data_IF_571620706553
#
_entry.id   IF_571620706553
#
_cell.length_a   1.000
_cell.length_b   1.000
_cell.length_c   1.000
_cell.angle_alpha   90.00
_cell.angle_beta   90.00
_cell.angle_gamma   90.00
#
_symmetry.space_group_name_H-M   'P 1'
#
loop_
_entity.id
_entity.type
_entity.pdbx_description
1 polymer ?
#
# COMPACT_ATOMS: atom_id res chain seq x y z
N UNK A 1 -1.80 -14.00 40.40
CA UNK A 1 -1.37 -14.98 38.88
C UNK A 1 -1.75 -13.88 37.84
N UNK A 2 -0.60 -13.17 37.50
CA UNK A 2 -1.39 -12.48 36.01
C UNK A 2 -1.43 -13.69 34.77
N UNK A 3 -2.48 -12.98 34.24
CA UNK A 3 -2.16 -14.26 33.18
C UNK A 3 -1.23 -13.18 32.16
N UNK A 4 -0.93 -14.44 31.52
CA UNK A 4 0.51 -14.07 30.29
C UNK A 4 -0.54 -12.56 29.26
N UNK A 5 0.03 -11.63 29.06
CA UNK A 5 -0.73 -11.08 27.75
C UNK A 5 0.33 -11.08 26.49
N UNK A 6 -0.62 -12.12 25.98
CA UNK A 6 -0.27 -11.58 24.77
C UNK A 6 -0.89 -11.06 23.80
N UNK A 7 -0.37 -10.53 22.60
CA UNK A 7 -0.88 -9.42 21.64
C UNK A 7 -0.39 -9.85 20.21
N UNK A 8 -1.01 -10.00 19.20
CA UNK A 8 -0.88 -10.29 17.68
C UNK A 8 -1.07 -10.03 16.90
N UNK A 9 -1.30 -8.78 16.42
CA UNK A 9 -1.87 -8.23 15.33
C UNK A 9 -0.66 -7.74 14.09
N UNK A 10 -1.31 -8.36 13.28
CA UNK A 10 -0.46 -7.97 11.94
C UNK A 10 -1.02 -7.33 11.33
N UNK A 11 0.04 -6.50 10.11
CA UNK A 11 -0.33 -5.63 9.15
C UNK A 11 -2.10 -5.02 8.79
N UNK A 12 -2.10 -4.37 10.16
CA UNK A 12 -3.79 -3.89 10.18
C UNK A 12 -3.53 -2.66 9.41
N UNK A 13 -5.17 -2.18 8.70
CA UNK A 13 -4.79 -0.77 8.21
C UNK A 13 -4.45 0.58 9.26
N UNK A 14 -3.90 1.57 9.29
CA UNK A 14 -3.73 2.07 10.00
C UNK A 14 -3.64 3.48 9.64
N UNK A 15 -3.47 4.81 9.92
CA UNK A 15 -3.64 6.35 9.96
C UNK A 15 -2.47 6.85 11.12
N UNK A 16 -1.17 7.64 10.30
CA UNK A 16 -0.30 8.06 11.21
C UNK A 16 -0.69 9.43 11.43
N UNK A 17 -0.45 10.21 12.26
CA UNK A 17 -0.71 11.91 13.08
C UNK A 17 0.92 12.10 13.92
N UNK A 18 1.03 13.30 13.32
CA UNK A 18 2.39 13.86 14.07
C UNK A 18 1.86 15.59 14.25
N UNK A 19 2.68 15.90 14.80
CA UNK A 19 2.50 17.28 15.20
C UNK A 19 3.94 17.47 14.06
N UNK A 20 4.17 18.94 13.47
CA UNK A 20 5.14 19.59 12.84
C UNK A 20 4.69 20.90 12.50
N UNK A 21 6.21 21.84 12.90
CA UNK A 21 5.94 23.25 13.61
C UNK A 21 4.85 23.69 13.47
N UNK A 22 4.37 23.11 14.63
CA UNK A 22 2.67 23.89 15.34
C UNK A 22 1.78 23.52 14.59
N UNK A 23 1.73 22.12 13.76
CA UNK A 23 0.72 22.34 13.08
C UNK A 23 0.50 20.34 12.97
N UNK A 24 -0.71 19.80 12.90
CA UNK A 24 -1.19 18.30 13.06
C UNK A 24 -1.28 17.91 11.80
N UNK A 25 0.26 17.31 11.32
CA UNK A 25 0.29 16.42 9.86
C UNK A 25 -0.40 15.53 10.30
N UNK A 26 -0.59 14.43 9.16
CA UNK A 26 -1.46 12.82 9.19
C UNK A 26 -1.13 12.71 7.70
N UNK A 27 -0.72 11.23 7.62
CA UNK A 27 -0.10 10.36 6.13
C UNK A 27 -1.26 8.77 6.74
N UNK A 28 -2.28 9.12 5.77
CA UNK A 28 -3.39 8.07 5.36
C UNK A 28 -3.01 7.43 3.97
N UNK A 29 -2.90 7.93 2.61
CA UNK A 29 -3.25 7.69 1.60
C UNK A 29 -1.56 7.43 1.11
N UNK A 30 -1.06 6.36 1.19
CA UNK A 30 -0.02 6.26 0.43
C UNK A 30 0.16 5.89 -1.09
N UNK A 31 1.45 5.69 -1.96
CA UNK A 31 1.26 5.07 -3.03
C UNK A 31 2.14 3.92 -3.46
N UNK A 32 1.13 3.33 -3.71
CA UNK A 32 0.01 3.53 -4.33
C UNK A 32 -1.20 3.48 -3.28
N UNK A 33 -2.08 4.23 -4.40
CA UNK A 33 -3.65 4.91 -2.66
C UNK A 33 -4.68 3.61 -2.77
N UNK A 34 -4.31 2.70 -3.16
CA UNK A 34 -4.98 1.21 -2.74
C UNK A 34 -4.62 0.62 -2.40
N UNK A 35 -3.13 0.49 -1.69
CA UNK A 35 -2.80 -0.30 -0.84
C UNK A 35 -2.97 0.03 0.64
N UNK A 36 -3.51 -0.05 2.01
CA UNK A 36 -3.43 0.54 3.26
C UNK A 36 -1.91 0.71 3.58
N UNK A 37 -1.71 2.14 4.37
CA UNK A 37 -0.76 1.82 5.64
C UNK A 37 -0.88 1.08 6.48
N UNK A 38 0.18 -0.02 6.69
CA UNK A 38 -0.25 -1.30 7.81
C UNK A 38 0.39 -0.74 8.90
N UNK A 39 0.02 -1.33 9.83
CA UNK A 39 0.92 -1.17 11.51
C UNK A 39 0.54 -2.67 12.34
N UNK A 40 2.13 -3.09 12.40
CA UNK A 40 1.77 -4.44 12.98
C UNK A 40 2.42 -4.36 14.76
N UNK A 41 1.55 -5.15 15.39
CA UNK A 41 1.73 -4.93 16.90
C UNK A 41 1.66 -6.20 17.93
N UNK A 42 2.88 -6.49 17.87
CA UNK A 42 3.41 -7.79 18.79
C UNK A 42 3.39 -7.39 19.99
N UNK A 43 3.02 -8.36 21.48
CA UNK A 43 3.63 -8.08 22.50
C UNK A 43 3.38 -9.34 22.93
N UNK A 44 4.55 -10.49 23.94
CA UNK A 44 4.44 -11.47 24.60
C UNK A 44 5.38 -11.27 26.33
N UNK A 45 4.01 -11.60 26.86
CA UNK A 45 4.38 -11.36 28.06
C UNK A 45 4.64 -13.20 28.96
N UNK A 46 5.55 -13.86 28.36
CA UNK A 46 5.52 -15.12 28.58
C UNK A 46 6.71 -15.21 29.78
N UNK A 47 7.04 -15.82 30.93
CA UNK A 47 7.76 -16.30 31.72
C UNK A 47 8.93 -15.32 32.10
N UNK A 48 8.24 -14.06 32.28
CA UNK A 48 8.60 -12.57 33.04
C UNK A 48 9.71 -12.08 32.26
N UNK A 49 9.53 -12.06 30.68
CA UNK A 49 9.97 -11.42 29.39
C UNK A 49 8.73 -10.28 28.95
N UNK A 50 8.65 -9.74 28.85
CA UNK A 50 8.03 -8.56 28.12
C UNK A 50 8.55 -8.16 27.02
N UNK A 51 8.15 -9.12 25.81
CA UNK A 51 8.74 -8.44 24.64
C UNK A 51 7.73 -7.48 23.87
N UNK A 52 7.89 -6.70 22.68
CA UNK A 52 7.04 -6.23 22.03
C UNK A 52 8.14 -5.46 20.81
N UNK A 53 6.86 -5.36 20.02
CA UNK A 53 7.47 -5.18 18.28
C UNK A 53 6.16 -4.52 17.92
N UNK A 54 6.70 -3.24 17.66
CA UNK A 54 5.90 -1.96 16.43
C UNK A 54 6.25 -2.05 15.48
N UNK A 55 6.02 -1.79 14.24
CA UNK A 55 6.01 -1.52 13.18
C UNK A 55 4.90 -0.92 12.14
N UNK A 56 5.36 -0.03 11.44
CA UNK A 56 4.81 0.89 10.40
C UNK A 56 5.26 0.56 8.96
N UNK A 57 4.40 -0.01 8.34
CA UNK A 57 4.60 -0.33 6.88
C UNK A 57 3.70 0.78 5.82
N UNK A 58 4.85 1.85 5.10
CA UNK A 58 4.20 2.73 4.07
C UNK A 58 4.75 2.36 2.78
N UNK A 59 3.33 1.83 1.77
CA UNK A 59 4.10 1.90 0.30
C UNK A 59 4.65 3.02 -0.18
N UNK A 60 5.38 2.96 -0.66
CA UNK A 60 6.08 3.95 -2.27
C UNK A 60 6.66 2.90 -3.34
N UNK A 61 6.96 4.37 -4.15
CA UNK A 61 7.61 3.36 -5.17
C UNK A 61 8.77 4.31 -5.53
N UNK A 62 10.04 3.08 -5.45
CA UNK A 62 11.16 3.85 -5.50
C UNK A 62 11.79 4.29 -6.54
N UNK A 63 12.45 5.14 -7.22
CA UNK A 63 12.85 5.01 -8.45
C UNK A 63 13.80 3.86 -8.93
N UNK A 64 15.04 3.30 -7.98
CA UNK A 64 15.22 2.19 -8.99
C UNK A 64 14.49 0.86 -8.88
N UNK A 65 13.46 0.78 -7.98
CA UNK A 65 12.52 -0.59 -8.30
C UNK A 65 11.13 0.25 -8.22
N UNK A 66 10.48 0.65 -9.20
CA UNK A 66 9.40 1.18 -9.48
C UNK A 66 8.07 -0.34 -8.74
N UNK A 67 8.76 -1.38 -8.89
CA UNK A 67 7.78 -2.79 -8.70
C UNK A 67 7.35 -2.63 -7.08
N UNK A 68 6.34 -1.99 -6.34
CA UNK A 68 5.79 -2.15 -4.85
C UNK A 68 6.89 -2.60 -4.17
N UNK A 69 7.48 -1.07 -3.64
CA UNK A 69 8.31 -1.07 -2.08
C UNK A 69 7.77 -0.09 -1.23
N UNK A 70 8.60 -0.47 0.18
CA UNK A 70 7.70 0.05 1.37
C UNK A 70 8.67 0.45 2.05
N UNK A 71 8.12 1.58 2.75
CA UNK A 71 8.89 2.25 3.63
C UNK A 71 8.77 1.79 4.92
N UNK A 72 9.58 1.11 5.70
CA UNK A 72 9.14 1.01 7.53
C UNK A 72 10.09 2.01 8.55
N UNK A 73 8.58 2.21 9.38
CA UNK A 73 9.01 2.76 10.27
C UNK A 73 9.09 1.84 11.12
N UNK A 74 10.15 1.62 11.93
CA UNK A 74 10.45 0.44 13.82
C UNK A 74 10.03 1.79 15.04
N UNK A 75 9.48 1.25 15.60
CA UNK A 75 9.03 1.85 17.32
C UNK A 75 9.94 0.96 18.10
N UNK A 76 11.30 1.61 18.70
CA UNK A 76 12.14 0.57 19.50
C UNK A 76 10.66 0.76 21.03
N UNK A 77 10.72 -0.48 21.38
CA UNK A 77 10.08 0.03 22.40
C UNK A 77 10.51 0.61 23.76
N UNK A 78 12.48 0.07 23.85
CA UNK A 78 13.30 0.91 24.58
C UNK A 78 12.87 2.62 24.52
N UNK A 79 12.30 2.77 23.41
CA UNK A 79 12.45 4.34 23.13
C UNK A 79 11.05 4.94 23.64
N UNK A 80 10.10 3.63 23.90
CA UNK A 80 8.87 4.43 24.57
C UNK A 80 8.82 4.82 25.52
N UNK A 81 8.71 6.51 26.17
CA UNK A 81 8.73 6.96 27.48
C UNK A 81 7.23 7.06 27.53
N UNK A 82 5.90 7.48 27.21
CA UNK A 82 4.84 7.73 27.37
C UNK A 82 4.16 6.57 26.81
N UNK A 83 2.90 6.22 26.50
CA UNK A 83 1.72 5.52 25.78
C UNK A 83 0.06 5.64 26.20
N UNK A 84 -0.35 6.76 25.84
CA UNK A 84 -1.77 6.64 25.42
C UNK A 84 -2.37 6.20 24.66
N UNK A 85 -4.17 5.92 25.47
CA UNK A 85 -4.62 5.34 24.09
C UNK A 85 -6.03 6.28 24.44
N UNK A 86 -6.91 6.58 23.09
CA UNK A 86 -8.16 6.45 23.08
C UNK A 86 -9.01 5.98 22.66
N UNK A 87 -10.16 5.03 23.02
CA UNK A 87 -10.88 4.28 22.27
C UNK A 87 -12.73 5.08 21.83
N UNK A 88 -13.19 4.34 20.65
CA UNK A 88 -14.43 4.72 20.50
C UNK A 88 -14.34 6.09 19.84
N UNK A 89 -13.49 6.31 19.07
CA UNK A 89 -13.09 7.88 18.75
C UNK A 89 -14.04 7.90 17.25
N UNK A 90 -15.00 8.79 17.30
CA UNK A 90 -16.03 9.18 16.47
C UNK A 90 -14.82 9.88 15.35
N UNK A 91 -14.84 9.20 14.07
CA UNK A 91 -14.13 9.88 12.99
C UNK A 91 -14.48 11.08 12.38
N UNK A 92 -14.00 12.60 13.19
CA UNK A 92 -14.51 13.76 12.63
C UNK A 92 -13.88 14.08 11.52
N UNK A 93 -12.76 13.45 11.26
CA UNK A 93 -11.87 13.77 9.41
C UNK A 93 -12.43 12.96 8.77
N UNK A 94 -13.10 12.92 7.25
CA UNK A 94 -13.22 12.91 6.30
C UNK A 94 -12.00 11.43 5.58
N UNK A 95 -10.73 11.27 6.18
CA UNK A 95 -9.67 10.50 5.83
C UNK A 95 -10.08 9.25 6.97
N UNK A 96 -10.26 9.46 7.94
CA UNK A 96 -10.69 8.58 9.12
C UNK A 96 -12.13 7.74 9.04
N UNK A 97 -13.06 8.43 8.09
CA UNK A 97 -14.54 7.57 7.90
C UNK A 97 -14.26 6.92 6.57
N UNK A 98 -12.86 6.75 5.99
CA UNK A 98 -13.07 5.81 4.86
C UNK A 98 -12.55 4.44 4.75
N UNK A 99 -11.85 4.48 6.36
CA UNK A 99 -10.71 3.02 6.59
C UNK A 99 -11.62 2.78 7.94
N UNK A 100 -12.09 3.29 9.18
CA UNK A 100 -12.74 2.66 10.04
C UNK A 100 -13.96 3.30 10.33
N UNK A 101 -14.94 1.86 10.85
CA UNK A 101 -16.34 2.64 11.01
C UNK A 101 -16.29 3.25 12.76
N UNK A 102 -15.33 2.51 13.87
CA UNK A 102 -14.82 3.17 15.27
C UNK A 102 -13.27 3.26 15.37
N UNK A 103 -12.09 3.91 15.44
CA UNK A 103 -11.40 4.06 15.45
C UNK A 103 -10.78 4.43 17.54
N UNK A 104 -9.44 3.23 17.29
CA UNK A 104 -8.34 3.49 18.25
C UNK A 104 -7.56 4.37 18.31
N UNK A 105 -7.10 5.31 19.00
CA UNK A 105 -5.99 6.06 18.96
C UNK A 105 -4.91 5.61 20.11
N UNK A 106 -3.82 5.12 19.46
CA UNK A 106 -2.09 5.14 20.24
C UNK A 106 -1.20 5.86 20.26
N UNK A 107 -1.10 6.85 21.07
CA UNK A 107 -0.57 7.71 21.13
C UNK A 107 1.04 7.35 21.57
N UNK A 108 2.18 7.85 21.13
CA UNK A 108 3.25 7.46 21.33
C UNK A 108 4.38 8.59 21.60
N UNK A 109 5.33 8.78 22.73
CA UNK A 109 6.08 9.78 23.07
C UNK A 109 7.08 8.93 23.13
N UNK A 110 8.16 9.18 22.57
CA UNK A 110 9.33 8.84 22.46
C UNK A 110 10.48 9.50 22.73
N UNK A 111 11.52 8.59 23.85
CA UNK A 111 12.91 9.56 24.19
C UNK A 111 13.77 9.96 23.31
N UNK A 112 13.52 8.85 22.05
CA UNK A 112 14.42 8.98 20.72
C UNK A 112 13.47 8.74 18.73
N UNK A 113 13.30 9.49 18.07
CA UNK A 113 13.36 9.17 16.91
C UNK A 113 12.93 7.82 15.98
N UNK A 114 11.36 7.53 15.67
CA UNK A 114 11.32 6.25 15.11
C UNK A 114 12.47 6.11 13.80
N UNK A 115 13.03 4.73 13.95
CA UNK A 115 13.78 4.08 12.83
C UNK A 115 13.13 3.70 11.11
N UNK A 116 13.61 4.34 10.69
CA UNK A 116 13.41 4.75 8.97
C UNK A 116 14.11 3.75 8.50
N UNK A 117 13.57 2.52 7.91
CA UNK A 117 14.27 1.16 7.26
C UNK A 117 13.39 1.47 6.08
N UNK A 118 14.57 1.07 4.71
CA UNK A 118 14.56 0.84 3.36
C UNK A 118 14.95 -0.37 3.00
N UNK A 119 14.34 -1.02 1.80
CA UNK A 119 15.05 -2.39 0.74
C UNK A 119 16.77 -1.71 1.02
N UNK A 120 17.89 -2.70 0.99
CA UNK A 120 18.96 -2.55 0.80
C UNK A 120 19.60 -2.21 -0.74
N UNK A 121 18.66 -2.59 -1.35
CA UNK A 121 18.80 -2.35 -2.82
C UNK A 121 18.67 -0.85 -3.38
N UNK A 122 18.41 -0.06 -2.63
CA UNK A 122 18.04 1.37 -2.83
C UNK A 122 18.96 2.04 -2.84
N UNK A 123 19.12 3.25 -4.09
CA UNK A 123 20.25 3.91 -3.90
C UNK A 123 19.93 4.85 -2.55
N UNK A 124 21.25 5.55 -2.43
CA UNK A 124 20.87 6.47 -1.82
C UNK A 124 21.23 8.10 -2.47
N UNK A 125 21.00 9.48 -2.82
CA UNK A 125 19.73 9.38 -2.24
C UNK A 125 18.28 9.15 -2.61
N UNK A 126 17.59 8.32 -1.13
CA UNK A 126 16.38 7.91 -1.67
C UNK A 126 15.79 8.91 -2.13
N UNK A 127 15.43 8.39 -3.72
CA UNK A 127 14.70 8.82 -4.61
C UNK A 127 13.08 8.29 -4.52
N UNK A 128 12.01 9.12 -4.91
CA UNK A 128 10.74 8.74 -5.59
C UNK A 128 10.50 8.26 -6.91
N UNK A 129 10.37 7.49 -7.56
CA UNK A 129 10.05 7.40 -8.34
C UNK A 129 8.56 8.25 -9.50
N UNK A 130 7.93 8.61 -8.38
CA UNK A 130 6.62 9.67 -8.75
C UNK A 130 6.69 10.67 -7.96
N UNK A 131 5.62 12.00 -8.28
CA UNK A 131 5.63 13.07 -7.55
C UNK A 131 4.54 12.70 -6.05
N UNK A 132 3.75 10.97 -6.63
CA UNK A 132 2.57 10.66 -4.88
C UNK A 132 4.03 10.43 -4.24
N UNK A 133 4.78 9.28 -4.53
CA UNK A 133 5.42 8.77 -3.71
C UNK A 133 6.75 9.94 -3.30
N UNK A 134 6.87 10.88 -3.79
CA UNK A 134 7.52 11.91 -3.37
C UNK A 134 7.31 12.87 -2.41
N UNK A 135 5.70 12.80 -2.23
CA UNK A 135 4.94 13.50 -1.30
C UNK A 135 5.32 12.98 0.41
N UNK A 136 4.96 11.65 -0.25
CA UNK A 136 5.11 10.08 0.98
C UNK A 136 6.20 10.10 1.70
N UNK A 137 7.65 10.54 0.83
CA UNK A 137 8.58 10.39 1.71
C UNK A 137 9.14 11.86 2.46
N UNK A 138 8.41 13.08 2.02
CA UNK A 138 8.27 14.47 2.16
C UNK A 138 7.95 14.10 4.18
N UNK A 139 6.42 13.53 3.66
CA UNK A 139 5.95 13.15 4.51
C UNK A 139 6.55 12.87 5.91
N UNK A 140 7.26 11.39 5.72
CA UNK A 140 8.11 10.88 6.24
C UNK A 140 9.26 11.27 6.56
N UNK A 141 10.14 12.30 5.85
CA UNK A 141 11.06 13.11 6.29
C UNK A 141 10.69 13.85 8.09
N UNK A 142 9.40 14.54 7.76
CA UNK A 142 8.49 15.57 9.02
C UNK A 142 8.55 14.14 10.09
N UNK A 143 8.19 13.07 10.11
CA UNK A 143 7.41 12.01 10.79
C UNK A 143 8.94 11.46 11.68
N UNK A 144 9.85 11.22 10.77
CA UNK A 144 11.52 10.80 11.27
C UNK A 144 12.24 11.63 12.26
N UNK A 145 11.92 12.91 12.65
CA UNK A 145 12.29 13.81 13.27
C UNK A 145 10.98 13.89 14.44
N UNK A 146 10.21 13.44 14.52
CA UNK A 146 9.25 13.65 15.73
C UNK A 146 9.95 12.87 16.70
N UNK A 147 9.20 13.35 18.13
CA UNK A 147 9.21 12.05 18.78
C UNK A 147 8.09 11.76 19.45
N UNK A 148 6.75 11.83 19.19
CA UNK A 148 5.54 12.31 19.35
C UNK A 148 5.21 11.72 18.16
N UNK A 149 3.99 10.74 18.18
CA UNK A 149 3.58 10.50 17.19
C UNK A 149 1.80 9.45 17.42
N UNK A 150 0.91 9.09 16.53
CA UNK A 150 -0.31 8.84 16.91
C UNK A 150 -1.04 7.83 15.53
N UNK A 151 -1.16 6.55 16.06
CA UNK A 151 -1.35 5.48 15.32
C UNK A 151 -3.36 5.25 15.64
N UNK A 152 -3.79 5.50 14.38
CA UNK A 152 -5.25 5.03 14.23
C UNK A 152 -5.53 3.76 13.53
N UNK A 153 -5.87 2.72 14.74
CA UNK A 153 -6.66 1.63 14.11
C UNK A 153 -7.88 1.31 14.26
N UNK A 154 -8.12 0.40 13.80
CA UNK A 154 -9.87 -0.19 14.02
C UNK A 154 -9.95 -0.13 15.54
N UNK A 155 -11.01 -0.20 16.08
CA UNK A 155 -11.18 0.14 17.73
C UNK A 155 -11.67 -1.35 17.93
N UNK A 156 -11.96 -2.10 17.23
CA UNK A 156 -12.50 -4.17 17.98
C UNK A 156 -10.87 -4.59 17.93
N UNK A 157 -9.70 -4.22 17.47
CA UNK A 157 -8.44 -4.69 17.26
C UNK A 157 -7.74 -5.02 19.01
N UNK A 158 -7.87 -4.21 19.76
CA UNK A 158 -7.92 -4.08 20.75
C UNK A 158 -8.67 -4.08 22.11
N UNK A 159 -8.56 -4.85 23.20
CA UNK A 159 -9.41 -4.97 24.03
C UNK A 159 -8.78 -3.52 24.89
N UNK A 160 -9.79 -2.92 26.31
CA UNK A 160 -9.12 -1.94 27.01
C UNK A 160 -8.42 -2.45 28.29
N UNK A 161 -8.64 -3.73 28.33
CA UNK A 161 -7.83 -4.45 29.71
C UNK A 161 -6.26 -4.70 28.71
N UNK A 162 -6.22 -5.02 27.72
CA UNK A 162 -5.12 -4.89 26.78
C UNK A 162 -4.35 -3.86 26.55
N UNK A 163 -4.51 -2.64 26.50
CA UNK A 163 -4.69 -0.94 25.67
C UNK A 163 -4.09 -0.49 27.68
N UNK A 164 -4.67 -0.91 28.51
CA UNK A 164 -4.12 -0.70 30.30
C UNK A 164 -3.05 -1.62 30.40
N UNK A 165 -2.89 -3.21 29.87
CA UNK A 165 -1.94 -3.49 29.90
C UNK A 165 -0.78 -3.12 29.61
N UNK A 166 -0.84 -2.23 28.22
CA UNK A 166 0.56 -1.83 27.31
C UNK A 166 0.69 -0.63 28.33
N UNK A 167 0.00 0.01 28.47
CA UNK A 167 0.66 1.64 29.07
C UNK A 167 0.99 1.32 30.41
N UNK A 168 0.48 -0.04 31.33
CA UNK A 168 1.31 0.40 32.96
C UNK A 168 2.76 -0.26 32.20
N UNK A 169 2.97 -1.45 31.16
CA UNK A 169 4.17 -1.85 30.93
C UNK A 169 4.86 -1.04 30.68
N UNK A 170 4.74 0.29 29.81
CA UNK A 170 5.17 1.15 29.44
C UNK A 170 5.86 2.26 30.75
N UNK A 171 5.19 2.41 31.70
CA UNK A 171 5.21 3.01 32.58
C UNK A 171 6.50 2.44 33.75
N UNK A 172 6.35 1.52 33.45
CA UNK A 172 7.35 0.11 34.50
C UNK A 172 8.73 -0.15 33.57
N UNK A 173 8.89 0.38 32.47
CA UNK A 173 9.96 0.62 31.43
C UNK A 173 10.28 -1.35 31.14
N UNK A 174 9.56 -1.97 31.28
CA UNK A 174 9.13 -3.05 31.09
C UNK A 174 9.49 -4.01 30.07
N UNK A 175 9.26 -3.31 28.71
CA UNK A 175 8.88 -3.39 27.35
C UNK A 175 10.55 -3.56 26.38
N UNK A 176 11.23 -4.90 26.28
CA UNK A 176 12.31 -5.09 25.89
C UNK A 176 12.04 -5.73 23.96
N UNK A 177 13.07 -5.05 23.23
CA UNK A 177 12.82 -5.74 22.05
C UNK A 177 12.50 -7.51 21.44
N UNK A 178 12.00 -7.79 20.92
CA UNK A 178 12.25 -8.93 20.31
C UNK A 178 13.32 -9.33 20.00
N UNK A 179 14.08 -10.90 20.02
CA UNK A 179 15.22 -11.16 19.87
C UNK A 179 14.92 -12.62 19.13
N UNK A 180 14.97 -12.45 18.12
CA UNK A 180 15.19 -13.57 16.82
C UNK A 180 14.95 -13.64 15.26
N UNK A 181 15.07 -14.25 14.66
CA UNK A 181 15.32 -14.40 12.89
C UNK A 181 14.21 -13.43 12.48
N UNK A 182 13.17 -13.72 13.38
CA UNK A 182 11.97 -13.14 12.04
C UNK A 182 12.04 -11.08 12.35
N UNK A 183 12.85 -10.94 13.31
CA UNK A 183 13.07 -9.36 13.52
C UNK A 183 14.16 -8.84 12.93
N UNK A 184 14.99 -9.56 12.39
CA UNK A 184 16.50 -9.41 11.83
C UNK A 184 16.31 -8.85 10.45
N UNK A 185 17.05 -7.31 10.62
CA UNK A 185 16.77 -6.43 9.54
C UNK A 185 17.12 -6.92 7.79
N UNK A 186 18.28 -7.73 8.47
CA UNK A 186 18.59 -8.71 6.85
C UNK A 186 18.01 -9.61 6.43
N UNK A 187 16.73 -10.15 7.37
CA UNK A 187 16.02 -11.17 6.40
C UNK A 187 14.50 -10.18 5.22
N UNK A 188 14.43 -9.33 6.07
CA UNK A 188 13.33 -8.13 5.43
C UNK A 188 13.40 -7.86 4.05
N UNK A 189 12.43 -7.64 4.02
CA UNK A 189 11.99 -7.64 2.20
C UNK A 189 12.60 -9.12 1.08
N UNK A 190 11.96 -9.74 1.57
CA UNK A 190 11.96 -10.95 0.74
C UNK A 190 13.33 -11.34 0.75
N UNK A 191 14.26 -11.24 1.89
CA UNK A 191 15.86 -11.39 1.80
C UNK A 191 16.16 -10.52 1.30
N UNK A 192 15.81 -9.09 0.99
CA UNK A 192 16.98 -8.83 0.23
C UNK A 192 18.03 -7.69 1.29
N UNK A 193 17.03 -7.78 2.48
CA UNK A 193 17.46 -7.11 3.75
C UNK A 193 17.01 -5.48 3.19
N UNK A 194 17.01 -5.09 4.80
CA UNK A 194 16.85 -3.75 5.11
C UNK A 194 17.61 -3.04 5.49
N UNK A 195 18.25 -1.88 5.57
CA UNK A 195 18.96 -0.65 5.97
C UNK A 195 18.54 0.47 6.61
N UNK A 196 18.71 0.91 7.52
CA UNK A 196 18.33 2.30 8.47
C UNK A 196 19.09 3.59 7.55
N UNK A 197 18.13 4.31 7.27
CA UNK A 197 18.57 5.51 6.70
C UNK A 197 18.13 6.78 7.29
N UNK A 198 18.53 7.21 6.95
CA UNK A 198 17.73 9.01 6.93
C UNK A 198 17.34 9.72 5.42
N UNK A 199 16.40 10.08 5.61
CA UNK A 199 15.37 10.88 4.62
C UNK A 199 15.98 12.27 4.43
N UNK A 200 16.35 12.31 3.03
CA UNK A 200 16.67 13.82 2.67
C UNK A 200 15.57 14.74 2.45
N UNK A 201 15.65 16.38 2.85
CA UNK A 201 14.76 17.08 3.47
C UNK A 201 14.13 17.64 2.38
N UNK A 202 13.05 17.99 2.14
CA UNK A 202 12.10 18.08 0.83
C UNK A 202 13.19 19.52 0.12
N UNK A 203 13.04 19.73 -1.44
CA UNK A 203 13.83 19.75 -2.02
C UNK A 203 13.27 21.38 -1.88
N UNK A 204 13.73 23.18 -2.01
CA UNK A 204 12.64 24.25 -2.18
C UNK A 204 12.10 23.87 -3.52
N UNK A 205 10.81 24.95 -3.72
CA UNK A 205 10.62 24.84 -4.73
C UNK A 205 11.73 25.49 -6.05
N UNK A 206 12.69 25.50 -7.13
CA UNK A 206 12.79 25.64 -7.56
C UNK A 206 12.20 26.85 -8.34
N UNK A 207 13.10 28.06 -8.60
CA UNK A 207 12.64 29.40 -9.31
C UNK A 207 13.07 29.64 -10.29
N UNK A 208 14.01 28.53 -11.25
CA UNK A 208 14.27 29.03 -12.17
C UNK A 208 13.67 29.43 -13.62
N UNK A 209 12.61 28.88 -13.60
CA UNK A 209 11.48 28.44 -14.63
C UNK A 209 10.74 29.83 -14.68
N UNK A 210 11.43 30.78 -14.00
CA UNK A 210 11.03 32.52 -14.12
C UNK A 210 11.70 33.27 -15.24
N UNK A 211 12.77 33.01 -14.93
CA UNK A 211 14.04 33.99 -15.97
C UNK A 211 14.86 33.67 -17.52
N UNK A 212 14.12 32.09 -17.83
CA UNK A 212 14.94 31.76 -18.85
C UNK A 212 13.45 32.58 -20.41
N UNK A 213 13.67 33.78 -20.70
CA UNK A 213 13.34 34.74 -21.78
C UNK A 213 14.10 34.16 -23.23
N UNK A 214 13.59 32.96 -23.43
CA UNK A 214 13.95 32.66 -25.04
C UNK A 214 12.84 32.09 -26.02
N UNK A 215 12.24 33.07 -27.16
CA UNK A 215 11.01 32.83 -28.03
C UNK A 215 11.50 31.65 -28.49
N UNK A 216 10.53 30.71 -28.67
CA UNK A 216 10.68 29.40 -29.34
C UNK A 216 10.69 29.77 -30.85
N UNK A 217 11.38 29.11 -31.88
CA UNK A 217 11.84 28.69 -32.78
C UNK A 217 10.85 28.30 -33.65
N UNK A 218 9.68 28.77 -34.70
CA UNK A 218 8.67 28.25 -35.22
C UNK A 218 8.45 26.54 -35.57
N UNK A 219 7.84 26.08 -35.12
CA UNK A 219 7.95 24.35 -35.64
C UNK A 219 7.60 23.88 -36.64
N UNK A 220 7.94 23.44 -37.69
CA UNK A 220 8.02 23.05 -39.18
C UNK A 220 6.82 21.91 -38.79
N UNK A 221 5.45 22.31 -39.70
CA UNK A 221 4.33 21.24 -39.32
C UNK A 221 4.62 19.95 -40.39
N UNK A 222 4.92 18.96 -40.15
CA UNK A 222 4.57 17.74 -40.57
C UNK A 222 3.18 17.21 -40.44
N UNK A 223 2.51 16.98 -40.98
CA UNK A 223 1.06 16.09 -40.59
C UNK A 223 0.87 14.88 -40.36
N UNK A 224 0.68 14.45 -38.84
CA UNK A 224 0.73 13.10 -38.70
C UNK A 224 -0.45 12.73 -39.09
N UNK A 225 -0.77 11.24 -38.96
CA UNK A 225 -1.62 10.51 -40.22
C UNK A 225 -2.97 9.93 -39.24
N UNK A 226 -4.23 9.73 -39.94
CA UNK A 226 -5.06 10.24 -39.48
C UNK A 226 -5.29 8.63 -38.22
N UNK A 227 -5.78 8.82 -36.88
CA UNK A 227 -6.22 7.99 -35.90
C UNK A 227 -6.97 6.23 -36.63
N UNK A 228 -6.93 5.16 -36.32
CA UNK A 228 -7.70 4.19 -36.39
C UNK A 228 -9.15 4.02 -35.01
N UNK A 229 -10.30 4.10 -35.08
CA UNK A 229 -10.90 3.81 -34.65
C UNK A 229 -11.28 2.37 -34.05
N UNK A 230 -10.94 2.09 -33.48
CA UNK A 230 -11.42 0.54 -32.57
C UNK A 230 -12.90 0.18 -32.18
N UNK A 231 -13.38 -0.58 -32.74
CA UNK A 231 -15.23 -0.44 -32.43
C UNK A 231 -15.09 -1.29 -30.91
N UNK A 232 -16.52 -0.39 -29.93
CA UNK A 232 -17.25 -0.66 -29.27
C UNK A 232 -17.73 -1.79 -28.64
N UNK A 233 -17.36 -2.87 -27.21
CA UNK A 233 -17.81 -3.89 -26.72
C UNK A 233 -19.72 -3.76 -26.56
N UNK A 234 -20.41 -4.91 -26.47
CA UNK A 234 -20.27 -5.48 -25.19
C UNK A 234 -20.62 -6.56 -24.95
N UNK A 235 -19.48 -7.68 -25.50
CA UNK A 235 -20.05 -9.52 -24.65
C UNK A 235 -19.54 -10.47 -24.29
N UNK A 236 -18.41 -9.17 -23.14
CA UNK A 236 -17.33 -10.12 -22.10
C UNK A 236 -17.95 -10.12 -21.14
N UNK A 237 -18.42 -9.47 -20.47
CA UNK A 237 -19.27 -8.94 -19.04
C UNK A 237 -19.93 -10.50 -18.71
N UNK A 238 -21.03 -10.67 -19.34
CA UNK A 238 -21.73 -11.64 -19.31
C UNK A 238 -21.45 -13.16 -19.21
N UNK A 239 -20.32 -13.47 -20.69
CA UNK A 239 -19.45 -14.85 -20.37
C UNK A 239 -18.68 -14.75 -18.92
N UNK A 240 -18.32 -13.68 -18.61
CA UNK A 240 -17.47 -13.92 -16.63
C UNK A 240 -18.42 -14.53 -15.58
N UNK A 241 -19.21 -13.74 -15.70
CA UNK A 241 -20.59 -13.84 -14.74
C UNK A 241 -21.36 -15.74 -14.91
N UNK A 242 -21.39 -16.27 -16.63
CA UNK A 242 -22.40 -17.39 -16.35
C UNK A 242 -20.82 -18.41 -16.25
N UNK A 243 -19.28 -18.16 -16.14
CA UNK A 243 -18.17 -18.45 -15.73
C UNK A 243 -18.63 -19.35 -14.48
N UNK A 244 -19.03 -17.76 -13.71
CA UNK A 244 -18.81 -17.72 -12.34
C UNK A 244 -19.95 -18.39 -11.68
N UNK A 245 -20.98 -18.74 -12.16
CA UNK A 245 -21.78 -19.07 -11.49
C UNK A 245 -21.68 -21.02 -11.78
N UNK A 246 -21.31 -21.10 -12.82
CA UNK A 246 -21.21 -22.42 -13.46
C UNK A 246 -20.14 -23.22 -12.02
N UNK A 247 -18.86 -22.58 -11.75
CA UNK A 247 -17.76 -22.46 -11.33
C UNK A 247 -18.39 -22.80 -9.68
N UNK A 248 -19.65 -21.72 -9.20
CA UNK A 248 -20.09 -22.20 -7.92
C UNK A 248 -21.07 -23.44 -8.24
N UNK A 249 -21.83 -23.01 -8.71
CA UNK A 249 -22.56 -25.23 -8.95
C UNK A 249 -21.51 -25.72 -8.89
N UNK A 250 -20.45 -26.24 -9.49
CA UNK A 250 -19.61 -27.36 -8.86
C UNK A 250 -19.38 -27.29 -8.04
N UNK A 251 -18.71 -26.49 -7.31
CA UNK A 251 -18.41 -26.19 -6.02
C UNK A 251 -19.39 -26.79 -4.72
N UNK A 252 -20.73 -26.50 -5.34
CA UNK A 252 -21.79 -26.91 -4.14
C UNK A 252 -21.93 -28.49 -4.36
N UNK A 253 -21.93 -28.77 -5.45
CA UNK A 253 -21.82 -29.92 -5.95
C UNK A 253 -21.02 -30.80 -5.27
N UNK A 254 -19.73 -30.41 -5.17
CA UNK A 254 -18.89 -31.12 -5.14
C UNK A 254 -18.51 -31.25 -3.48
N UNK A 255 -18.77 -30.44 -2.99
CA UNK A 255 -19.12 -30.54 -1.42
C UNK A 255 -20.18 -31.04 -0.79
N UNK A 256 -21.40 -31.27 -1.46
CA UNK A 256 -22.58 -32.39 -1.47
C UNK A 256 -22.03 -33.61 -1.52
N UNK A 257 -21.08 -33.53 -2.78
CA UNK A 257 -20.62 -35.35 -2.54
C UNK A 257 -19.82 -35.80 -1.36
N UNK A 258 -19.01 -34.64 -0.87
CA UNK A 258 -18.21 -35.42 0.07
C UNK A 258 -18.52 -34.98 0.86
N UNK A 259 -19.60 -34.18 1.36
CA UNK A 259 -20.51 -34.55 2.77
C UNK A 259 -21.26 -35.90 3.19
N UNK A 260 -21.65 -36.02 2.26
CA UNK A 260 -22.57 -37.57 2.18
C UNK A 260 -21.81 -38.46 1.70
N UNK A 261 -20.45 -38.71 1.59
CA UNK A 261 -19.13 -39.76 1.33
C UNK A 261 -18.82 -39.84 3.00
N UNK A 262 -18.45 -38.22 3.76
CA UNK A 262 -18.21 -38.62 4.71
C UNK A 262 -19.09 -39.23 6.06
N UNK A 263 -20.40 -38.72 5.57
CA UNK A 263 -21.30 -39.24 6.47
C UNK A 263 -21.39 -40.76 5.84
N UNK A 264 -21.51 -41.49 5.09
CA UNK A 264 -21.59 -42.75 4.71
C UNK A 264 -20.45 -43.80 5.27
N UNK A 265 -19.13 -42.75 5.64
CA UNK A 265 -17.89 -43.50 6.31
C UNK A 265 -18.16 -43.33 7.79
N UNK A 266 -19.55 -42.81 8.50
CA UNK A 266 -19.20 -42.68 9.74
C UNK A 266 -20.57 -43.62 10.42
N UNK A 267 -21.51 -43.49 9.38
CA UNK A 267 -22.31 -45.20 9.74
C UNK A 267 -21.64 -46.39 9.16
N UNK A 268 -20.84 -46.47 8.74
CA UNK A 268 -20.51 -47.47 8.77
C UNK A 268 -19.16 -48.57 9.84
N UNK A 269 -19.00 -47.26 10.56
CA UNK A 269 -17.97 -47.56 11.68
C UNK A 269 -18.44 -47.70 13.29
N UNK A 270 -20.42 -47.84 12.94
CA UNK A 270 -20.81 -47.56 14.02
C UNK A 270 -21.82 -49.33 14.19
N UNK A 271 -21.74 -50.17 13.46
CA UNK A 271 -21.84 -51.42 14.39
C UNK A 271 -20.86 -52.24 15.07
N UNK A 272 -21.34 -52.14 16.47
CA UNK A 272 -20.38 -53.04 17.19
C UNK A 272 -20.76 -54.77 17.11
N UNK A 273 -19.51 -55.78 17.03
CA UNK A 273 -19.93 -57.27 16.65
C UNK A 273 -19.96 -57.50 17.82
N UNK A 274 -21.28 -58.89 18.31
CA UNK A 274 -20.65 -59.44 19.84
C UNK A 274 -20.37 -60.84 19.11
N UNK A 275 -19.51 -60.97 19.49
CA UNK A 275 -18.90 -62.68 20.00
C UNK A 275 -18.41 -63.49 18.66
N UNK A 276 -16.65 -64.15 19.10
CA UNK A 276 -16.19 -64.70 18.36
C UNK A 276 -15.83 -65.25 17.76
N UNK A 277 -14.16 -65.26 18.35
CA UNK A 277 -13.75 -66.85 17.64
C UNK A 277 -12.82 -66.90 16.72
N UNK A 278 -11.30 -66.70 16.86
CA UNK A 278 -9.88 -67.26 16.36
C UNK A 278 -9.57 -66.91 14.83
N UNK A 279 -8.16 -66.56 14.71
CA UNK A 279 -7.24 -66.75 13.80
C UNK A 279 -7.21 -66.53 12.41
N UNK A 280 -6.81 -65.21 12.00
CA UNK A 280 -6.00 -64.57 10.79
C UNK A 280 -6.17 -63.24 10.85
N UNK A 281 -4.42 -62.68 10.83
CA UNK A 281 -4.35 -61.54 11.03
C UNK A 281 -2.97 -60.90 10.79
N UNK A 282 -2.14 -61.42 10.10
CA UNK A 282 -1.22 -60.35 9.57
C UNK A 282 -1.42 -59.88 8.04
N UNK A 283 -2.29 -60.68 7.56
CA UNK A 283 -3.06 -60.12 5.76
C UNK A 283 -3.43 -59.19 5.43
N UNK A 284 -4.33 -58.65 6.54
CA UNK A 284 -5.12 -57.47 6.02
C UNK A 284 -4.01 -56.11 6.47
N UNK A 285 -3.79 -56.09 7.29
CA UNK A 285 -2.81 -55.04 7.85
C UNK A 285 -1.91 -54.79 6.94
N UNK A 286 -1.21 -55.84 6.36
CA UNK A 286 -0.32 -55.38 4.95
C UNK A 286 -0.93 -54.78 3.84
N UNK A 287 -2.10 -55.37 3.20
CA UNK A 287 -3.25 -54.66 2.57
C UNK A 287 -3.64 -53.25 2.36
N UNK A 288 -3.64 -53.14 3.61
CA UNK A 288 -4.45 -51.24 3.95
C UNK A 288 -2.82 -50.85 4.11
N UNK A 289 -2.02 -51.13 4.64
CA UNK A 289 -0.53 -50.19 4.33
C UNK A 289 0.01 -50.13 2.83
N UNK A 290 -0.26 -50.89 1.94
CA UNK A 290 0.04 -50.93 0.65
C UNK A 290 -1.19 -49.91 0.19
N UNK A 291 -2.77 -49.80 0.31
CA UNK A 291 -2.96 -49.18 -0.06
C UNK A 291 -2.53 -47.08 0.44
N UNK A 292 -2.74 -47.65 1.44
CA UNK A 292 -2.08 -46.63 2.37
C UNK A 292 -1.04 -45.48 1.91
N UNK A 293 -0.25 -46.34 1.02
CA UNK A 293 1.34 -46.12 0.52
C UNK A 293 1.07 -45.72 -0.84
N UNK A 294 0.13 -46.27 -1.57
CA UNK A 294 -0.14 -45.50 -3.25
C UNK A 294 -1.14 -44.33 -3.02
N UNK A 295 -1.84 -44.53 -1.55
CA UNK A 295 -2.99 -42.70 -1.98
C UNK A 295 -1.89 -41.83 -1.48
N UNK A 296 -1.06 -42.27 -0.29
CA UNK A 296 -0.09 -40.90 -0.13
C UNK A 296 0.75 -40.82 -1.44
N UNK A 297 1.47 -41.62 -2.30
CA UNK A 297 2.24 -41.43 -3.49
C UNK A 297 0.76 -40.61 -4.27
N UNK A 298 -0.43 -40.59 -4.58
CA UNK A 298 -1.33 -40.05 -5.63
C UNK A 298 -1.08 -38.79 -5.01
N UNK A 299 -1.48 -38.52 -3.40
CA UNK A 299 -1.82 -37.25 -2.97
C UNK A 299 -0.26 -36.39 -2.87
N UNK A 300 0.93 -37.22 -3.33
CA UNK A 300 1.77 -35.89 -3.17
C UNK A 300 2.23 -35.56 -4.84
N UNK A 301 1.62 -36.40 -5.72
CA UNK A 301 1.60 -36.03 -7.03
C UNK A 301 0.43 -35.06 -7.46
N UNK A 302 -0.55 -34.73 -7.03
CA UNK A 302 -1.69 -34.16 -6.61
C UNK A 302 -1.29 -33.02 -6.48
N UNK A 303 -0.86 -32.99 -5.29
CA UNK A 303 0.12 -31.77 -4.67
C UNK A 303 1.30 -30.89 -5.22
N UNK A 304 2.15 -31.89 -5.98
CA UNK A 304 3.06 -31.56 -7.11
C UNK A 304 2.42 -30.83 -8.45
N UNK A 305 1.65 -31.45 -8.68
CA UNK A 305 0.72 -30.86 -9.90
C UNK A 305 0.00 -29.44 -9.46
N UNK A 306 -0.58 -29.23 -8.47
CA UNK A 306 -1.31 -28.26 -8.04
C UNK A 306 0.00 -26.85 -7.37
N UNK A 307 1.23 -27.27 -7.03
CA UNK A 307 2.20 -26.50 -6.72
C UNK A 307 2.23 -26.05 -8.23
N UNK A 308 2.98 -26.50 -9.17
CA UNK A 308 3.07 -26.47 -10.41
C UNK A 308 2.13 -25.48 -11.43
N UNK A 309 0.76 -25.47 -10.69
CA UNK A 309 -0.44 -25.15 -11.28
C UNK A 309 -0.11 -23.64 -10.52
N UNK A 310 -0.30 -23.40 -9.79
CA UNK A 310 0.64 -22.33 -8.81
C UNK A 310 1.68 -21.35 -9.18
N UNK A 311 2.32 -21.85 -9.47
CA UNK A 311 3.57 -21.45 -10.15
C UNK A 311 2.94 -20.53 -11.33
N UNK A 312 2.73 -21.43 -12.45
CA UNK A 312 2.28 -20.89 -13.50
C UNK A 312 1.13 -19.82 -13.40
N UNK A 313 0.16 -19.50 -12.35
CA UNK A 313 -0.83 -18.49 -12.36
C UNK A 313 -0.41 -17.17 -11.62
N UNK A 314 0.91 -17.84 -10.86
CA UNK A 314 1.74 -16.32 -10.35
C UNK A 314 2.40 -15.56 -11.53
N UNK A 315 3.46 -16.64 -12.21
CA UNK A 315 3.88 -16.05 -13.15
C UNK A 315 2.64 -15.59 -14.38
N UNK A 316 1.66 -15.70 -14.66
CA UNK A 316 0.24 -15.14 -15.18
C UNK A 316 0.08 -13.65 -14.58
N UNK A 317 -0.27 -14.00 -13.60
CA UNK A 317 -0.71 -12.86 -12.68
C UNK A 317 0.67 -11.68 -12.46
N UNK A 318 1.82 -11.86 -12.24
CA UNK A 318 3.02 -10.80 -12.54
C UNK A 318 3.02 -10.31 -14.10
N UNK A 319 2.97 -10.94 -15.41
CA UNK A 319 2.48 -10.57 -16.58
C UNK A 319 1.37 -9.86 -16.80
N UNK A 320 0.28 -9.82 -15.91
CA UNK A 320 -0.47 -8.97 -16.09
C UNK A 320 -1.08 -7.61 -15.39
N UNK A 321 -0.11 -7.93 -14.26
CA UNK A 321 -0.11 -6.81 -13.12
C UNK A 321 1.37 -5.92 -14.23
N UNK A 322 2.07 -6.12 -14.96
CA UNK A 322 3.33 -5.81 -15.40
C UNK A 322 2.33 -4.99 -16.79
N UNK A 323 1.53 -5.79 -17.46
CA UNK A 323 1.22 -4.84 -18.71
C UNK A 323 -0.27 -3.88 -18.30
N UNK A 324 -0.97 -4.34 -17.25
CA UNK A 324 -1.77 -3.07 -16.71
C UNK A 324 -0.90 -1.74 -16.36
N UNK A 325 0.66 -2.06 -15.85
CA UNK A 325 1.12 -1.00 -15.64
C UNK A 325 1.96 -0.37 -16.53
N UNK A 326 1.78 -0.86 -17.77
CA UNK A 326 2.48 -0.18 -18.52
C UNK A 326 1.50 0.41 -19.40
N UNK A 327 0.16 0.15 -19.47
CA UNK A 327 -1.11 0.80 -20.16
C UNK A 327 -1.04 2.21 -18.71
N UNK A 328 -1.17 1.70 -17.88
CA UNK A 328 -1.63 2.89 -16.87
C UNK A 328 -0.33 4.47 -17.01
N UNK A 329 1.00 3.58 -17.42
CA UNK A 329 1.71 4.99 -17.36
C UNK A 329 2.11 5.48 -18.77
N UNK A 330 0.63 4.94 -20.19
CA UNK A 330 1.08 5.52 -21.01
C UNK A 330 -0.50 6.66 -21.41
N UNK A 331 -1.30 6.40 -20.13
CA UNK A 331 -2.55 7.23 -20.08
C UNK A 331 -1.59 8.03 -19.10
N UNK A 332 -0.73 8.39 -18.07
CA UNK A 332 -0.34 9.02 -17.55
C UNK A 332 0.19 9.94 -17.98
N UNK A 333 1.13 9.40 -19.02
CA UNK A 333 1.53 10.59 -20.01
C UNK A 333 0.91 11.15 -20.93
N UNK A 334 -0.53 10.46 -21.35
CA UNK A 334 -1.14 11.64 -22.22
C UNK A 334 -1.82 12.66 -21.55
N UNK A 335 -2.02 12.34 -20.35
CA UNK A 335 -2.84 13.37 -19.44
C UNK A 335 -1.94 14.43 -18.84
N UNK A 336 -0.49 14.12 -18.72
CA UNK A 336 0.01 15.19 -18.64
C UNK A 336 0.28 16.06 -20.34
N UNK A 337 -0.04 15.89 -20.96
CA UNK A 337 0.47 16.34 -22.36
C UNK A 337 -0.96 16.57 -22.48
N UNK A 338 -1.99 16.59 -22.32
CA UNK A 338 -3.05 17.06 -22.19
C UNK A 338 -3.08 18.53 -21.57
N UNK A 339 -2.61 18.22 -20.00
CA UNK A 339 -2.65 19.39 -19.05
C UNK A 339 -1.80 20.21 -19.77
N UNK A 340 -0.35 19.90 -20.41
CA UNK A 340 0.57 21.19 -20.36
C UNK A 340 -0.23 22.42 -21.89
N UNK A 341 -0.97 21.39 -22.70
CA UNK A 341 -1.76 21.94 -23.71
C UNK A 341 -2.61 22.98 -23.08
N UNK A 342 -3.61 22.45 -22.14
CA UNK A 342 -4.66 23.59 -21.53
C UNK A 342 -3.95 24.74 -21.09
N UNK A 343 -2.54 24.54 -20.50
CA UNK A 343 -1.95 25.73 -19.70
C UNK A 343 -1.37 26.37 -20.92
N UNK A 344 -0.79 25.89 -21.76
CA UNK A 344 -0.65 26.62 -23.08
C UNK A 344 -1.77 27.52 -23.82
N UNK A 345 -3.06 26.65 -23.48
CA UNK A 345 -4.12 27.66 -24.27
C UNK A 345 -4.21 28.52 -23.50
N UNK A 346 -4.66 28.46 -21.95
CA UNK A 346 -4.91 29.59 -20.55
C UNK A 346 -4.53 30.94 -21.34
N UNK A 347 -2.93 30.00 -21.20
CA UNK A 347 -1.68 31.87 -21.69
C UNK A 347 -1.98 32.58 -22.60
N UNK A 348 -2.25 31.72 -23.66
CA UNK A 348 -2.84 32.19 -24.84
C UNK A 348 -3.66 33.03 -25.46
N UNK A 349 -4.94 32.19 -24.22
CA UNK A 349 -6.36 33.25 -24.13
C UNK A 349 -6.18 34.26 -23.01
N UNK A 350 -5.24 34.16 -22.31
CA UNK A 350 -4.60 35.26 -21.49
C UNK A 350 -4.07 36.20 -22.07
N UNK A 351 -3.65 36.43 -23.20
CA UNK A 351 -3.03 36.99 -24.08
C UNK A 351 -3.67 37.77 -24.96
N UNK A 352 -4.48 37.43 -25.16
CA UNK A 352 -5.66 37.44 -26.08
C UNK A 352 -6.81 38.34 -25.48
N UNK A 353 -7.22 37.76 -24.12
CA UNK A 353 -8.22 38.78 -23.52
C UNK A 353 -7.47 39.84 -22.86
N UNK A 354 -5.51 39.73 -22.39
CA UNK A 354 -5.24 41.06 -21.85
C UNK A 354 -4.47 42.05 -22.84
N UNK A 355 -4.71 41.02 -24.40
CA UNK A 355 -4.27 42.43 -25.87
C UNK A 355 -5.34 42.76 -26.12
N UNK A 356 -6.77 43.15 -25.48
CA UNK A 356 -7.66 43.67 -25.20
C UNK A 356 -7.43 44.67 -24.84
N UNK A 357 -6.55 45.02 -24.11
CA UNK A 357 -6.15 46.47 -23.09
C UNK A 357 -6.42 47.34 -23.57
N UNK A 358 -7.70 48.45 -23.73
CA UNK A 358 -7.94 49.34 -23.90
C UNK A 358 -7.07 50.94 -23.84
N UNK A 359 -5.59 50.46 -23.20
CA UNK A 359 -4.49 51.36 -22.66
C UNK A 359 -3.84 51.01 -23.85
N UNK A 360 -3.39 49.50 -24.28
CA UNK A 360 -2.84 49.12 -25.34
C UNK A 360 -3.27 49.80 -26.55
N UNK A 361 -4.55 49.65 -27.21
CA UNK A 361 -5.08 50.32 -28.17
C UNK A 361 -5.09 51.87 -28.23
N UNK A 362 -5.70 52.63 -27.08
CA UNK A 362 -4.83 54.25 -26.84
C UNK A 362 -3.93 54.51 -27.28
N UNK A 363 -3.04 53.88 -26.67
CA UNK A 363 -1.59 54.42 -27.07
C UNK A 363 -1.06 54.21 -28.09
N UNK A 364 -1.67 53.44 -29.41
CA UNK A 364 -1.38 53.09 -30.81
C UNK A 364 -2.61 54.22 -31.37
N UNK A 365 -3.19 54.56 -31.25
CA UNK A 365 -4.54 55.77 -31.35
C UNK A 365 -3.62 56.90 -31.03
N UNK A 366 -3.30 56.85 -30.25
CA UNK A 366 -2.55 58.29 -29.69
C UNK A 366 -1.08 58.70 -30.63
N UNK A 367 -0.32 57.67 -30.86
CA UNK A 367 0.76 57.86 -31.42
C UNK A 367 0.50 57.98 -33.09
N UNK A 368 -0.36 57.16 -33.97
CA UNK A 368 -0.78 56.93 -35.14
C UNK A 368 -1.50 58.92 -35.31
N UNK A 369 -2.54 59.16 -34.35
CA UNK A 369 -2.47 60.84 -34.21
C UNK A 369 -1.45 61.29 -34.50
N UNK A 370 -0.42 61.47 -33.49
CA UNK A 370 0.82 62.07 -32.98
C UNK A 370 1.52 62.08 -34.55
N UNK A 371 1.71 61.32 -34.89
CA UNK A 371 2.90 61.29 -36.44
C UNK A 371 1.51 61.99 -37.53
N UNK A 372 0.32 61.80 -37.49
CA UNK A 372 -0.78 62.59 -38.53
C UNK A 372 -0.67 63.78 -38.33
N UNK A 373 -0.61 64.30 -37.43
CA UNK A 373 -0.31 66.08 -36.79
C UNK A 373 0.88 66.61 -37.11
N UNK A 374 2.09 65.48 -37.16
CA UNK A 374 3.40 66.06 -37.54
C UNK A 374 3.64 65.99 -39.26
N UNK A 375 2.95 65.22 -39.92
CA UNK A 375 2.62 65.26 -41.29
C UNK A 375 2.09 66.10 -41.33
N UNK A 376 0.94 66.48 -41.09
CA UNK A 376 -0.28 67.82 -41.46
C UNK A 376 0.23 69.13 -41.08
N UNK A 377 1.20 69.18 -40.09
CA UNK A 377 1.98 70.50 -39.62
C UNK A 377 3.26 70.84 -40.51
N UNK A 378 3.80 69.82 -40.63
CA UNK A 378 5.18 70.08 -41.37
C UNK A 378 5.22 69.38 -42.92
N UNK A 379 3.66 70.27 -43.17
CA UNK A 379 3.81 70.27 -44.52
C UNK A 379 3.97 71.35 -45.16
#
# INVERSE_FOLDING_TARGET
MATPLCIDIDQTAAIVEWEWEGATRCLATPDPDNVPIRFTIHIDSTHDQHRAHFEIIIPVKFKDKPSSAAVLLRISPLFITCFRFSTNIDPSDSIKKQRFDSAACLEFELGNTVAVLVPSYVKEPISASRPRSGKVLDSLYELSRVTTLRIYIQDSLLSLDQLSSISDRVTKGQLEPFSGPEYDISRMFSGSGAKATKLAPPKPPSYEKATSSQPPSAPSYQRKRPRQDSPQGPDSISQVWDKLQKLESLFHSKVGELTAENAKLRDQKLKPDESQAETTQPTDQSQVIIELRAENARLREEVERLKNRQEDLEAEVASLQTAQRSEKDTEEVAIIEIRDDIESLERRLSWVENGKDEYFMKQIKQEIFDELATRVLGG
#
